data_IF_502118083263
#
_entry.id   IF_502118083263
#
_cell.length_a   1.000
_cell.length_b   1.000
_cell.length_c   1.000
_cell.angle_alpha   90.00
_cell.angle_beta   90.00
_cell.angle_gamma   90.00
#
_symmetry.space_group_name_H-M   'P 1'
#
loop_
_entity.id
_entity.type
_entity.pdbx_description
1 polymer ?
#
# COMPACT_ATOMS: atom_id res chain seq x y z
N UNK A 1 17.14 3.82 -4.66
CA UNK A 1 16.28 5.33 -4.03
C UNK A 1 14.87 5.06 -4.09
N UNK A 2 14.18 5.62 -3.57
CA UNK A 2 12.91 5.75 -3.66
C UNK A 2 12.43 7.18 -4.72
N UNK A 3 12.28 6.97 -5.94
CA UNK A 3 11.70 8.24 -6.55
C UNK A 3 10.42 9.50 -6.19
N UNK A 4 10.90 10.50 -5.98
CA UNK A 4 9.52 11.02 -5.72
C UNK A 4 8.75 11.37 -7.38
N UNK A 5 7.34 11.13 -6.12
CA UNK A 5 5.86 11.29 -7.28
C UNK A 5 5.32 12.28 -6.83
N UNK A 6 4.71 13.16 -7.26
CA UNK A 6 3.89 14.93 -7.30
C UNK A 6 2.83 14.37 -8.05
N UNK A 7 1.42 14.86 -7.41
CA UNK A 7 0.49 14.80 -8.16
C UNK A 7 -0.37 16.00 -7.79
N UNK A 8 -1.45 16.50 -7.85
CA UNK A 8 -2.06 17.90 -7.95
C UNK A 8 -2.25 18.20 -6.22
N UNK A 9 -2.91 17.41 -5.25
CA UNK A 9 -2.26 17.75 -3.70
C UNK A 9 -1.50 16.77 -2.95
N UNK A 10 -0.50 15.87 -3.94
CA UNK A 10 0.34 15.25 -2.84
C UNK A 10 1.53 15.24 -3.34
N UNK A 11 2.85 15.26 -2.30
CA UNK A 11 4.36 14.69 -2.79
C UNK A 11 4.04 13.54 -1.99
N UNK A 12 4.73 12.38 -2.93
CA UNK A 12 4.98 10.87 -2.22
C UNK A 12 6.48 10.86 -2.52
N UNK A 13 7.61 10.76 -1.56
CA UNK A 13 8.36 10.51 -0.99
C UNK A 13 9.02 9.38 -0.42
N UNK A 14 10.47 9.12 -0.29
CA UNK A 14 11.00 8.06 0.38
C UNK A 14 10.99 8.60 1.60
N UNK A 15 10.49 7.20 2.53
CA UNK A 15 10.78 7.11 4.60
C UNK A 15 12.18 7.83 5.08
N UNK A 16 11.97 8.52 5.91
CA UNK A 16 13.05 8.78 6.59
C UNK A 16 13.02 8.58 8.21
N UNK A 17 14.20 8.30 8.93
CA UNK A 17 14.24 8.04 10.06
C UNK A 17 13.37 9.18 11.13
N UNK A 18 13.27 10.41 10.27
CA UNK A 18 12.77 12.03 10.99
C UNK A 18 10.75 11.53 11.05
N UNK A 19 10.53 10.51 10.00
CA UNK A 19 8.99 10.25 10.01
C UNK A 19 8.46 9.31 11.04
N UNK A 20 9.48 8.93 12.09
CA UNK A 20 8.90 7.73 12.80
C UNK A 20 7.74 8.48 13.66
N UNK A 21 7.94 9.61 13.99
CA UNK A 21 6.86 10.31 14.57
C UNK A 21 5.22 9.95 14.02
N UNK A 22 5.59 10.63 12.58
CA UNK A 22 4.13 10.55 12.16
C UNK A 22 3.69 9.43 11.35
N UNK A 23 4.35 8.17 11.50
CA UNK A 23 3.98 6.70 11.02
C UNK A 23 3.05 6.48 12.51
N UNK A 24 3.97 6.51 13.56
CA UNK A 24 3.46 5.94 15.12
C UNK A 24 1.88 6.63 14.73
N UNK A 25 1.97 8.12 14.38
CA UNK A 25 0.59 8.84 14.51
C UNK A 25 -0.78 8.03 14.08
N UNK A 26 -0.33 7.58 12.62
CA UNK A 26 -1.73 6.97 12.35
C UNK A 26 -1.69 5.61 12.21
N UNK A 27 -0.36 4.92 12.94
CA UNK A 27 -0.38 3.10 12.66
C UNK A 27 -0.59 3.15 14.00
N UNK A 28 -0.86 3.42 15.00
CA UNK A 28 -1.36 3.55 16.01
C UNK A 28 -2.57 3.09 16.34
N UNK A 29 -3.56 3.49 15.47
CA UNK A 29 -5.02 3.55 15.71
C UNK A 29 -5.34 2.30 15.59
N UNK A 30 -6.32 1.09 16.52
CA UNK A 30 -6.48 0.24 15.79
C UNK A 30 -7.61 -0.21 14.68
N UNK A 31 -8.47 0.80 14.61
CA UNK A 31 -9.40 1.15 13.58
C UNK A 31 -9.18 1.40 12.46
N UNK A 32 -8.05 2.31 12.18
CA UNK A 32 -6.95 2.21 10.64
C UNK A 32 -6.35 0.90 10.57
N UNK A 33 -5.72 0.17 11.37
CA UNK A 33 -4.76 -1.33 11.64
C UNK A 33 -5.75 -2.11 11.58
N UNK A 34 -7.23 -2.32 11.25
CA UNK A 34 -8.15 -3.87 11.65
C UNK A 34 -7.75 -4.60 10.46
N UNK A 35 -7.25 -4.30 9.10
CA UNK A 35 -6.95 -5.44 8.38
C UNK A 35 -6.03 -4.79 7.25
N UNK A 36 -4.92 -4.09 8.52
CA UNK A 36 -3.27 -3.99 8.27
C UNK A 36 -2.38 -4.46 9.24
N UNK A 37 -1.05 -4.76 9.10
CA UNK A 37 -0.32 -5.04 10.25
C UNK A 37 -0.86 -4.75 12.03
N UNK A 38 -0.56 -5.08 12.88
CA UNK A 38 -0.92 -4.51 14.18
C UNK A 38 -0.20 -3.41 14.64
N UNK A 39 -1.67 -2.85 15.07
CA UNK A 39 -1.04 -1.29 15.74
C UNK A 39 0.09 -1.14 16.52
N UNK A 40 1.18 0.06 15.99
CA UNK A 40 2.03 -0.28 16.41
C UNK A 40 1.77 0.42 18.22
N UNK A 41 2.31 0.27 18.80
CA UNK A 41 2.36 0.66 20.60
C UNK A 41 3.02 1.86 21.16
N UNK A 42 4.24 1.44 20.51
CA UNK A 42 5.62 2.47 20.60
C UNK A 42 6.30 3.69 19.63
N UNK A 43 6.95 4.32 20.02
CA UNK A 43 7.94 5.24 18.75
C UNK A 43 8.73 4.08 18.41
N UNK A 44 9.39 3.15 19.22
CA UNK A 44 9.81 2.32 18.92
C UNK A 44 9.98 1.33 18.10
N UNK A 45 8.37 1.54 17.96
CA UNK A 45 8.04 0.01 16.77
C UNK A 45 8.19 1.03 15.52
N UNK A 46 7.64 1.93 15.40
CA UNK A 46 7.70 2.92 14.44
C UNK A 46 9.12 3.04 13.58
N UNK A 47 10.21 3.69 14.58
CA UNK A 47 11.43 3.22 14.07
C UNK A 47 12.12 1.57 13.68
N UNK A 48 11.62 0.78 14.39
CA UNK A 48 11.54 -0.75 13.52
C UNK A 48 11.24 -0.56 12.65
N UNK A 49 9.82 -0.11 11.91
CA UNK A 49 9.47 -0.34 11.26
C UNK A 49 10.10 0.20 9.65
N UNK A 50 10.70 1.19 10.19
CA UNK A 50 11.46 2.26 9.17
C UNK A 50 12.19 1.52 8.46
N UNK A 51 13.30 0.68 9.56
CA UNK A 51 14.24 0.04 9.43
C UNK A 51 14.05 -1.50 8.77
N UNK A 52 12.83 -1.65 9.06
CA UNK A 52 12.61 -2.93 8.20
C UNK A 52 11.98 -2.54 6.77
N UNK A 53 11.63 -1.43 6.70
CA UNK A 53 11.01 -0.78 4.71
C UNK A 53 12.36 -0.64 4.44
N UNK A 54 13.36 0.17 5.03
CA UNK A 54 14.38 0.06 4.24
C UNK A 54 15.50 -1.57 3.74
N UNK A 55 15.71 -2.19 4.89
CA UNK A 55 15.87 -3.87 4.56
C UNK A 55 15.11 -4.65 3.16
N UNK A 56 13.78 -4.22 3.53
CA UNK A 56 12.83 -4.86 2.02
C UNK A 56 13.41 -4.46 1.04
N UNK A 57 13.42 -3.20 0.81
CA UNK A 57 13.92 -2.29 -0.02
C UNK A 57 15.47 -3.04 -0.96
N UNK A 58 16.05 -3.11 0.00
CA UNK A 58 17.64 -3.63 0.00
C UNK A 58 17.52 -5.12 -0.52
N UNK A 59 16.40 -6.08 0.27
CA UNK A 59 16.65 -8.02 0.05
C UNK A 59 15.40 -8.40 -1.04
N UNK A 60 14.45 -7.13 -1.73
CA UNK A 60 13.42 -8.05 -2.11
C UNK A 60 12.66 -6.60 -3.08
N UNK A 61 13.68 -5.80 -3.16
CA UNK A 61 13.89 -4.67 -4.37
C UNK A 61 12.33 -4.02 -4.40
N UNK A 62 11.49 -3.79 -2.81
CA UNK A 62 10.51 -2.96 -2.29
C UNK A 62 10.70 -2.11 -2.69
N UNK A 63 9.33 -1.17 -2.75
CA UNK A 63 9.59 0.63 -2.87
C UNK A 63 8.11 0.74 -2.85
N UNK A 64 8.92 1.94 -1.11
CA UNK A 64 7.94 2.16 -0.15
C UNK A 64 7.97 3.73 -0.34
N UNK A 65 6.46 4.74 -0.35
CA UNK A 65 7.02 6.15 -0.43
C UNK A 65 5.51 6.09 1.00
N UNK A 66 6.25 7.47 1.46
CA UNK A 66 5.65 7.91 2.33
C UNK A 66 4.85 9.26 2.04
N UNK A 67 3.63 9.59 2.25
CA UNK A 67 2.43 10.33 1.59
C UNK A 67 2.17 11.50 2.35
N UNK A 68 2.73 12.45 1.42
CA UNK A 68 2.56 14.00 2.20
C UNK A 68 1.56 14.53 1.60
N UNK A 69 0.93 15.59 2.26
CA UNK A 69 -0.07 16.97 1.73
C UNK A 69 0.87 17.67 0.82
N UNK A 70 0.56 17.96 -0.11
CA UNK A 70 1.33 19.28 -0.85
C UNK A 70 1.42 20.31 -0.04
N UNK A 71 2.81 20.76 0.36
CA UNK A 71 3.33 22.26 1.21
C UNK A 71 3.06 21.60 3.16
N UNK A 72 2.62 20.04 2.93
CA UNK A 72 3.01 19.68 4.70
C UNK A 72 4.27 18.58 4.21
N UNK A 73 4.96 18.52 5.27
CA UNK A 73 5.67 17.41 4.99
C UNK A 73 6.07 16.66 5.46
N UNK A 74 5.04 16.65 6.84
CA UNK A 74 4.34 15.46 7.67
C UNK A 74 3.73 13.72 7.10
N UNK A 75 4.17 12.53 7.21
CA UNK A 75 3.90 11.62 6.75
C UNK A 75 2.65 11.36 6.78
N UNK A 76 1.57 11.19 6.20
CA UNK A 76 -0.09 11.39 6.49
C UNK A 76 -0.26 9.18 5.76
N UNK A 77 0.58 8.81 5.45
CA UNK A 77 0.23 7.44 4.66
C UNK A 77 1.64 6.90 4.54
N UNK A 78 1.64 5.37 4.44
CA UNK A 78 2.42 4.51 3.59
C UNK A 78 1.72 3.97 2.69
N UNK A 79 2.76 3.42 1.35
CA UNK A 79 2.00 2.24 0.47
C UNK A 79 3.29 2.43 -0.66
N UNK A 80 3.29 1.66 -1.11
CA UNK A 80 3.90 0.99 -2.32
C UNK A 80 4.02 -0.64 -2.87
N UNK A 81 4.76 -1.38 -3.25
CA UNK A 81 5.25 -2.15 -3.30
C UNK A 81 6.41 -2.61 -2.09
N UNK A 82 5.50 -3.86 -1.93
CA UNK A 82 5.71 -4.86 -0.51
C UNK A 82 7.39 -6.18 -1.61
N UNK A 83 6.63 -6.02 -2.76
CA UNK A 83 7.75 -7.11 -3.42
C UNK A 83 7.49 -6.76 -4.96
N UNK A 84 8.86 -6.66 -5.53
CA UNK A 84 9.08 -6.45 -7.00
C UNK A 84 9.54 -7.51 -7.50
N UNK A 85 9.27 -8.27 -8.74
CA UNK A 85 9.79 -9.56 -8.93
C UNK A 85 10.17 -9.40 -10.48
N UNK A 86 11.13 -9.11 -10.41
CA UNK A 86 11.69 -7.96 -11.82
C UNK A 86 11.80 -8.83 -13.09
N UNK A 87 12.10 -10.35 -12.72
CA UNK A 87 11.79 -11.57 -13.58
C UNK A 87 10.52 -12.00 -14.48
N UNK A 88 9.70 -11.70 -13.41
CA UNK A 88 8.34 -11.56 -13.64
C UNK A 88 7.28 -10.66 -14.06
N UNK A 89 8.09 -9.29 -13.64
CA UNK A 89 7.78 -7.90 -14.16
C UNK A 89 6.29 -8.16 -13.26
N UNK A 90 5.77 -8.32 -11.81
CA UNK A 90 5.32 -8.31 -10.86
C UNK A 90 5.51 -7.74 -9.79
N UNK A 91 4.66 -7.31 -9.23
CA UNK A 91 4.76 -6.36 -7.83
C UNK A 91 3.67 -6.90 -7.40
N UNK A 92 3.44 -6.64 -5.82
CA UNK A 92 2.22 -6.89 -4.74
C UNK A 92 2.32 -5.45 -3.95
N UNK A 93 1.19 -4.93 -4.21
CA UNK A 93 0.86 -3.35 -3.97
C UNK A 93 0.20 -3.67 -2.56
N UNK A 94 0.90 -2.61 -1.40
CA UNK A 94 0.16 -2.53 0.14
C UNK A 94 -0.13 -1.02 0.09
N UNK A 95 -0.88 -0.30 0.82
CA UNK A 95 -1.09 0.55 1.44
C UNK A 95 -2.15 1.44 2.19
N UNK A 96 -1.54 2.31 2.78
CA UNK A 96 -2.47 2.40 4.13
C UNK A 96 -2.08 4.17 4.28
N UNK A 97 -3.06 5.31 4.36
CA UNK A 97 -3.57 6.06 4.79
C UNK A 97 -4.35 6.48 6.20
N UNK A 98 -3.79 7.68 6.83
CA UNK A 98 -4.50 8.10 8.10
C UNK A 98 -6.30 8.28 7.98
N UNK A 99 -7.04 7.59 8.88
CA UNK A 99 -8.07 7.82 8.96
C UNK A 99 -8.95 9.47 8.71
N UNK A 100 -8.30 10.33 8.94
CA UNK A 100 -8.83 11.66 9.06
C UNK A 100 -8.72 12.27 7.33
N UNK A 101 -8.06 10.95 6.83
CA UNK A 101 -8.40 11.79 5.38
C UNK A 101 -9.17 10.70 4.48
N UNK A 102 -10.20 9.65 4.96
CA UNK A 102 -10.24 8.65 4.32
C UNK A 102 -11.38 9.67 3.51
N UNK A 103 -12.21 9.04 2.43
CA UNK A 103 -13.47 9.71 1.82
C UNK A 103 -13.32 11.09 0.54
N UNK A 104 -11.71 11.77 0.68
CA UNK A 104 -11.50 12.72 -0.09
C UNK A 104 -11.18 12.12 -1.35
N UNK A 105 -10.84 10.90 -1.69
CA UNK A 105 -10.22 10.55 -3.14
C UNK A 105 -8.83 10.92 -2.64
N UNK A 106 -7.72 10.78 -1.87
CA UNK A 106 -6.30 10.85 -1.86
C UNK A 106 -5.81 9.51 -2.19
N UNK A 107 -6.68 8.43 -1.31
CA UNK A 107 -5.98 7.09 -1.73
C UNK A 107 -5.80 6.62 -3.07
N UNK A 108 -6.86 6.95 -3.72
CA UNK A 108 -6.56 6.93 -5.18
C UNK A 108 -5.78 7.77 -6.21
N UNK A 109 -5.91 9.45 -5.78
CA UNK A 109 -4.63 10.09 -6.18
C UNK A 109 -3.27 8.82 -6.08
N UNK A 110 -3.01 8.94 -4.88
CA UNK A 110 -1.36 8.52 -4.28
C UNK A 110 -1.68 7.30 -5.19
N UNK A 111 -2.55 5.91 -4.97
CA UNK A 111 -2.29 4.80 -6.11
C UNK A 111 -2.32 4.89 -7.16
N UNK A 112 -3.20 5.53 -7.78
CA UNK A 112 -3.11 5.84 -9.47
C UNK A 112 -1.32 6.88 -9.68
N UNK A 113 -0.65 7.56 -9.12
CA UNK A 113 0.91 7.80 -9.42
C UNK A 113 1.89 6.51 -9.05
N UNK A 114 1.76 5.72 -8.16
CA UNK A 114 2.36 4.59 -7.57
C UNK A 114 2.19 3.53 -9.20
N UNK A 115 1.10 3.65 -9.22
CA UNK A 115 0.67 2.36 -10.77
C UNK A 115 1.03 2.69 -11.92
N UNK A 116 0.93 4.68 -12.17
CA UNK A 116 1.64 4.85 -13.40
C UNK A 116 3.45 4.21 -13.34
N UNK A 117 3.71 4.33 -12.05
CA UNK A 117 5.55 4.27 -11.78
C UNK A 117 5.67 2.78 -12.38
N UNK A 118 4.69 1.91 -11.52
CA UNK A 118 5.02 0.71 -11.49
C UNK A 118 4.62 0.52 -13.37
N UNK A 119 3.77 0.65 -13.75
CA UNK A 119 3.78 0.09 -15.15
C UNK A 119 4.47 0.98 -16.25
N UNK A 120 4.57 1.99 -15.90
CA UNK A 120 6.06 2.77 -16.66
C UNK A 120 7.20 2.71 -16.77
N UNK A 121 7.83 3.39 -15.67
CA UNK A 121 8.85 3.01 -15.52
C UNK A 121 9.83 1.85 -15.37
N UNK A 122 8.78 1.14 -13.90
CA UNK A 122 9.30 -0.17 -13.88
C UNK A 122 9.10 -1.26 -14.23
N UNK A 123 8.54 -1.15 -15.90
CA UNK A 123 7.82 -2.20 -16.43
C UNK A 123 6.74 -3.09 -15.86
N UNK A 124 6.26 -3.34 -15.12
CA UNK A 124 5.58 -4.40 -14.64
C UNK A 124 4.87 -4.53 -15.76
N UNK A 125 4.01 -6.04 -15.79
CA UNK A 125 3.30 -6.29 -16.33
C UNK A 125 1.98 -6.81 -15.55
N UNK A 126 2.44 -7.00 -14.03
CA UNK A 126 1.12 -7.20 -13.17
C UNK A 126 1.48 -6.43 -11.58
N UNK A 127 0.54 -6.20 -11.25
CA UNK A 127 0.22 -5.20 -9.66
C UNK A 127 -1.14 -6.30 -9.02
N UNK A 128 -0.43 -7.11 -8.08
CA UNK A 128 -1.33 -7.59 -7.17
C UNK A 128 -1.69 -7.10 -5.77
N UNK A 129 -2.86 -7.19 -5.14
CA UNK A 129 -3.47 -6.49 -3.59
C UNK A 129 -4.36 -7.37 -3.44
N UNK A 130 -3.32 -7.62 -2.23
CA UNK A 130 -4.65 -8.52 -1.07
C UNK A 130 -5.33 -7.55 -0.08
N UNK A 131 -6.71 -8.28 0.20
CA UNK A 131 -7.32 -7.17 1.03
C UNK A 131 -8.10 -8.64 1.59
N UNK A 132 -8.44 -8.30 2.75
CA UNK A 132 -9.30 -9.13 3.60
C UNK A 132 -10.60 -8.90 3.04
N UNK A 133 -11.61 -9.86 3.16
CA UNK A 133 -12.79 -10.05 2.10
C UNK A 133 -13.89 -9.26 2.89
N UNK A 134 -14.00 -9.03 4.47
CA UNK A 134 -14.65 -7.84 5.03
C UNK A 134 -14.34 -6.33 4.92
N UNK A 135 -12.88 -6.13 4.31
CA UNK A 135 -12.60 -4.94 4.10
C UNK A 135 -13.42 -4.31 2.62
N UNK A 136 -14.64 -3.89 2.97
CA UNK A 136 -15.34 -3.26 1.40
C UNK A 136 -14.88 -2.10 0.79
N UNK A 137 -14.18 -1.40 2.07
CA UNK A 137 -13.51 0.02 1.37
C UNK A 137 -12.08 -0.23 0.45
N UNK A 138 -11.27 -1.26 1.02
CA UNK A 138 -10.00 -1.63 -0.03
C UNK A 138 -10.75 -1.92 -1.08
N UNK A 139 -11.26 -2.85 -1.31
CA UNK A 139 -12.11 -3.64 -2.31
C UNK A 139 -13.02 -2.14 -3.25
N UNK A 140 -13.72 -1.70 -2.91
CA UNK A 140 -13.86 -0.52 -3.91
C UNK A 140 -12.90 0.18 -4.24
N UNK A 141 -11.94 0.66 -3.99
CA UNK A 141 -11.39 1.56 -3.88
C UNK A 141 -10.25 0.23 -5.21
N UNK A 142 -9.93 -0.87 -4.90
CA UNK A 142 -9.09 -1.58 -5.94
C UNK A 142 -9.53 -1.68 -7.00
N UNK A 143 -11.42 -2.02 -7.49
CA UNK A 143 -12.61 -1.91 -8.21
C UNK A 143 -12.48 -0.58 -8.99
N UNK A 144 -12.37 0.94 -8.03
CA UNK A 144 -12.28 2.16 -8.32
C UNK A 144 -10.81 2.25 -9.75
N UNK A 145 -9.86 1.67 -9.35
CA UNK A 145 -8.43 1.59 -9.63
C UNK A 145 -8.44 0.93 -10.85
N UNK A 146 -9.55 -0.46 -11.32
CA UNK A 146 -9.42 -0.88 -12.67
C UNK A 146 -8.55 -2.64 -12.40
N UNK A 147 -8.72 -2.73 -10.53
CA UNK A 147 -8.49 -4.10 -10.27
C UNK A 147 -9.46 -4.79 -10.29
N UNK A 148 -9.27 -5.82 -10.84
CA UNK A 148 -10.26 -7.41 -10.75
C UNK A 148 -9.82 -8.36 -9.84
N UNK A 149 -11.03 -8.91 -9.44
CA UNK A 149 -10.87 -10.06 -8.36
C UNK A 149 -10.36 -11.55 -8.75
N UNK A 150 -9.05 -12.15 -8.78
CA UNK A 150 -8.37 -13.48 -9.88
C UNK A 150 -8.93 -14.37 -8.56
N UNK A 151 -9.24 -14.26 -7.60
CA UNK A 151 -9.31 -15.59 -6.65
C UNK A 151 -9.66 -14.96 -4.82
N UNK A 152 -10.10 -15.84 -3.54
CA UNK A 152 -9.50 -15.77 -2.62
C UNK A 152 -8.67 -16.84 -2.06
N UNK A 153 -8.15 -16.99 -1.20
CA UNK A 153 -7.55 -17.27 -0.01
C UNK A 153 -8.31 -17.45 1.10
N UNK A 154 -8.85 -18.80 1.11
CA UNK A 154 -9.30 -19.40 2.13
C UNK A 154 -8.62 -19.95 3.66
N UNK A 155 -9.65 -19.41 4.71
CA UNK A 155 -8.46 -19.34 6.07
C UNK A 155 -6.96 -19.11 5.83
N UNK A 156 -6.85 -17.76 5.15
CA UNK A 156 -5.28 -17.45 4.73
C UNK A 156 -4.91 -16.82 6.25
N UNK A 157 -5.49 -16.58 7.18
CA UNK A 157 -5.11 -15.51 8.44
C UNK A 157 -5.91 -16.17 9.57
N UNK A 158 -5.26 -16.04 10.93
CA UNK A 158 -5.96 -16.49 12.06
C UNK A 158 -5.72 -15.26 12.53
N UNK A 159 -6.86 -14.77 13.16
CA UNK A 159 -6.73 -13.83 14.20
C UNK A 159 -7.68 -13.66 14.84
N UNK A 160 -8.14 -12.69 16.01
CA UNK A 160 -8.53 -12.91 17.33
C UNK A 160 -10.23 -13.27 16.92
N UNK A 161 -10.84 -13.13 16.11
CA UNK A 161 -12.04 -13.23 16.02
C UNK A 161 -12.39 -14.61 15.33
N UNK A 162 -11.30 -15.23 14.39
CA UNK A 162 -11.21 -16.40 13.53
C UNK A 162 -10.66 -16.32 12.21
N UNK A 163 -10.41 -17.07 11.90
CA UNK A 163 -10.20 -17.00 10.42
C UNK A 163 -10.35 -16.22 9.37
N UNK A 164 -9.80 -15.44 8.59
CA UNK A 164 -9.88 -14.76 7.60
C UNK A 164 -9.88 -14.86 5.83
N UNK A 165 -10.42 -14.72 5.42
CA UNK A 165 -10.16 -14.89 3.68
C UNK A 165 -9.53 -13.90 3.25
N UNK A 166 -8.86 -13.93 2.61
CA UNK A 166 -7.98 -12.99 1.74
C UNK A 166 -8.39 -13.05 0.51
N UNK A 167 -9.28 -11.92 -0.28
CA UNK A 167 -8.98 -12.15 -1.72
C UNK A 167 -7.85 -11.05 -2.34
N UNK A 168 -7.65 -12.20 -3.60
CA UNK A 168 -6.90 -11.01 -4.28
C UNK A 168 -7.63 -10.60 -5.58
N UNK A 169 -6.79 -9.30 -5.48
CA UNK A 169 -6.91 -8.60 -6.94
C UNK A 169 -5.97 -8.57 -7.46
N UNK A 170 -6.19 -7.90 -8.96
CA UNK A 170 -5.51 -8.10 -10.10
C UNK A 170 -5.52 -6.63 -11.04
N UNK A 171 -4.16 -6.25 -11.52
CA UNK A 171 -4.50 -4.94 -12.72
C UNK A 171 -3.32 -5.49 -13.42
N UNK A 172 -3.32 -5.76 -14.48
CA UNK A 172 -2.23 -6.00 -15.73
C UNK A 172 -2.22 -4.57 -15.99
N UNK A 173 -0.61 -4.54 -17.15
CA UNK A 173 -0.45 -3.58 -18.16
C UNK A 173 -1.47 -2.92 -19.18
N UNK A 174 -1.77 -4.19 -19.57
CA UNK A 174 -2.80 -4.37 -20.82
C UNK A 174 -4.09 -4.81 -20.19
N UNK A 175 -5.32 -3.79 -20.60
CA UNK A 175 -6.44 -4.51 -20.35
C UNK A 175 -6.59 -5.39 -20.71
N UNK A 176 -6.54 -6.69 -19.92
CA UNK A 176 -7.32 -7.68 -20.58
C UNK A 176 -8.44 -7.75 -19.18
N UNK A 177 -9.16 -7.72 -20.02
CA UNK A 177 -10.77 -8.21 -19.31
C UNK A 177 -10.79 -9.72 -19.34
N UNK A 178 -11.27 -10.41 -18.00
CA UNK A 178 -11.12 -11.53 -17.86
C UNK A 178 -12.69 -11.82 -19.17
N UNK A 179 -12.25 -13.42 -19.68
CA UNK A 179 -12.76 -13.74 -20.73
C UNK A 179 -14.05 -14.31 -19.83
N UNK A 180 -14.96 -13.47 -20.18
CA UNK A 180 -16.68 -14.16 -19.30
C UNK A 180 -16.87 -15.06 -19.55
#
# INVERSE_FOLDING_TARGET
MTPVLVTERLVLRGIVADDAADLFAFRSDPVEQRYNDPPLRTLDEAHDLIRRLDRERREFDALHWGVTLAGDDRVVGLLGYNEVVAEHRRASLGYDIARRLWGRGLATEALTAVLDHGFGPLGLNRVEAHTDEANERSIRLLQHLGFWREGTFHDRFLEEDGYHDIALFVRLARERLPAG
#
